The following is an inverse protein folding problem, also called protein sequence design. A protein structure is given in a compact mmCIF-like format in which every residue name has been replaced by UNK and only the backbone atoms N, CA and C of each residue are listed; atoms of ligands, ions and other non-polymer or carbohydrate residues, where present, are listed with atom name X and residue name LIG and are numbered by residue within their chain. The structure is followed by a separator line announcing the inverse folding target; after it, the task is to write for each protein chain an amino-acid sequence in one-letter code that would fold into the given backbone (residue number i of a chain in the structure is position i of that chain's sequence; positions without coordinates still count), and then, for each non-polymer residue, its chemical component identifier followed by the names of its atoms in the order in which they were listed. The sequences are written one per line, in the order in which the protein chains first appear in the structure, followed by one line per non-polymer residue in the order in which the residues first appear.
data_IF_694904400334
#
_entry.id   IF_694904400334
#
_cell.length_a   1.000
_cell.length_b   1.000
_cell.length_c   1.000
_cell.angle_alpha   90.00
_cell.angle_beta   90.00
_cell.angle_gamma   90.00
#
_symmetry.space_group_name_H-M   'P 1'
#
loop_
_entity.id
_entity.type
_entity.pdbx_description
1 polymer ?
#
# COMPACT_ATOMS: atom_id res chain seq x y z
N UNK A 1 -17.10 -15.18 -50.72
CA UNK A 1 -16.62 -15.79 -48.83
C UNK A 1 -14.89 -15.44 -49.06
N UNK A 2 -14.10 -14.10 -49.47
CA UNK A 2 -13.08 -13.79 -49.13
C UNK A 2 -12.26 -12.77 -48.67
N UNK A 3 -12.64 -11.88 -48.52
CA UNK A 3 -12.17 -10.36 -48.25
C UNK A 3 -11.98 -10.72 -47.18
N UNK A 4 -12.53 -11.06 -45.78
CA UNK A 4 -11.89 -11.27 -44.63
C UNK A 4 -10.56 -12.12 -43.76
N UNK A 5 -9.99 -13.12 -44.53
CA UNK A 5 -9.19 -13.83 -44.69
C UNK A 5 -7.74 -12.41 -45.67
N UNK A 6 -7.74 -12.19 -46.67
CA UNK A 6 -6.74 -11.59 -47.19
C UNK A 6 -6.64 -10.25 -46.27
N UNK A 7 -7.13 -9.87 -45.82
CA UNK A 7 -7.19 -8.24 -44.82
C UNK A 7 -6.24 -9.28 -43.65
N UNK A 8 -6.89 -9.86 -43.17
CA UNK A 8 -6.12 -11.02 -41.89
C UNK A 8 -4.45 -11.37 -42.08
N UNK A 9 -4.28 -11.78 -43.39
CA UNK A 9 -2.99 -11.90 -43.92
C UNK A 9 -2.32 -10.86 -44.07
N UNK A 10 -2.78 -9.71 -44.36
CA UNK A 10 -2.05 -8.54 -44.62
C UNK A 10 -1.82 -8.09 -43.72
N UNK A 11 -2.68 -7.87 -43.01
CA UNK A 11 -2.11 -6.95 -41.31
C UNK A 11 -1.51 -7.79 -40.39
N UNK A 12 -1.16 -9.20 -40.48
CA UNK A 12 -0.58 -10.54 -40.27
C UNK A 12 0.94 -10.09 -40.62
N UNK A 13 1.04 -10.30 -41.97
CA UNK A 13 2.09 -9.66 -42.46
C UNK A 13 2.75 -8.37 -42.12
N UNK A 14 2.61 -7.55 -42.50
CA UNK A 14 2.51 -6.03 -41.61
C UNK A 14 3.35 -5.99 -40.14
N UNK A 15 2.17 -6.61 -39.56
CA UNK A 15 2.44 -7.19 -38.09
C UNK A 15 4.27 -8.02 -37.96
N UNK A 16 4.38 -8.22 -38.61
CA UNK A 16 5.42 -9.51 -38.69
C UNK A 16 6.50 -8.49 -39.30
N UNK A 17 6.33 -7.71 -40.52
CA UNK A 17 7.40 -6.51 -40.65
C UNK A 17 7.96 -5.73 -39.45
N UNK A 18 6.46 -5.14 -38.91
CA UNK A 18 6.76 -4.32 -37.93
C UNK A 18 7.60 -4.95 -36.47
N UNK A 19 7.33 -6.35 -36.31
CA UNK A 19 8.14 -7.10 -35.19
C UNK A 19 9.72 -7.12 -35.87
N UNK A 20 9.77 -6.87 -36.80
CA UNK A 20 11.58 -7.01 -37.22
C UNK A 20 12.01 -5.91 -37.46
N UNK A 21 11.55 -4.75 -37.40
CA UNK A 21 12.28 -3.98 -36.90
C UNK A 21 13.04 -3.52 -35.70
N UNK A 22 14.19 -3.42 -35.56
CA UNK A 22 15.09 -3.80 -34.57
C UNK A 22 14.35 -2.51 -33.39
N UNK A 23 14.22 -2.81 -32.26
CA UNK A 23 13.66 -1.89 -31.41
C UNK A 23 14.48 -1.31 -30.80
N UNK A 24 15.15 0.08 -30.86
CA UNK A 24 15.39 0.72 -29.53
C UNK A 24 15.41 0.54 -28.36
N UNK A 25 15.60 -0.02 -27.37
CA UNK A 25 15.14 -0.16 -26.05
C UNK A 25 15.39 1.49 -25.20
N UNK A 26 14.38 1.58 -24.87
CA UNK A 26 13.81 2.43 -24.20
C UNK A 26 14.57 2.86 -22.37
N UNK A 27 15.58 3.58 -22.42
CA UNK A 27 16.26 3.72 -21.04
C UNK A 27 16.06 5.29 -20.64
N UNK A 28 15.95 5.26 -19.20
CA UNK A 28 14.99 5.94 -18.39
C UNK A 28 16.51 6.75 -17.61
N UNK A 29 15.86 8.18 -17.73
CA UNK A 29 17.09 8.88 -16.81
C UNK A 29 17.05 8.04 -14.95
N UNK A 30 17.98 8.60 -14.39
CA UNK A 30 17.93 8.13 -13.18
C UNK A 30 16.74 9.06 -12.59
N UNK A 31 15.89 8.48 -11.67
CA UNK A 31 14.60 8.80 -11.27
C UNK A 31 13.60 9.30 -11.82
N UNK A 32 13.52 9.38 -13.09
CA UNK A 32 12.39 9.14 -14.05
C UNK A 32 11.31 8.75 -13.52
N UNK A 33 11.33 7.77 -14.01
CA UNK A 33 10.33 6.45 -14.12
C UNK A 33 10.64 5.23 -13.31
N UNK A 34 9.27 4.65 -12.57
CA UNK A 34 8.98 3.40 -12.36
C UNK A 34 8.41 3.00 -12.96
N UNK A 35 7.88 1.44 -12.68
CA UNK A 35 7.05 0.86 -13.63
C UNK A 35 5.87 -0.35 -12.64
N UNK A 36 5.15 -0.45 -12.48
CA UNK A 36 3.99 -1.15 -12.11
C UNK A 36 3.56 -2.07 -12.48
N UNK A 37 3.40 -3.42 -12.03
CA UNK A 37 2.20 -3.99 -12.62
C UNK A 37 1.13 -5.09 -11.26
N UNK A 38 0.44 -5.70 -11.79
CA UNK A 38 -0.08 -6.97 -11.06
C UNK A 38 0.12 -8.46 -11.80
N UNK A 39 0.31 -9.47 -10.75
CA UNK A 39 0.73 -10.45 -11.42
C UNK A 39 -0.45 -11.45 -10.61
N UNK A 40 -0.78 -12.18 -10.88
CA UNK A 40 -2.15 -13.26 -10.15
C UNK A 40 -1.32 -14.49 -10.65
N UNK A 41 -1.57 -15.67 -9.21
CA UNK A 41 -0.86 -16.59 -9.26
C UNK A 41 -1.70 -17.86 -9.20
N UNK A 42 -2.10 -18.14 -10.30
CA UNK A 42 -3.51 -18.98 -10.34
C UNK A 42 -3.09 -20.37 -9.91
N UNK A 43 -2.20 -20.57 -9.80
CA UNK A 43 -1.35 -22.21 -8.92
C UNK A 43 -1.49 -22.00 -7.16
N UNK A 44 -1.43 -20.75 -6.77
CA UNK A 44 -1.29 -20.57 -5.48
C UNK A 44 -2.53 -19.99 -4.64
N UNK A 45 -2.39 -20.27 -3.72
CA UNK A 45 -3.65 -19.58 -2.11
C UNK A 45 -2.82 -19.36 -1.43
N UNK A 46 -3.53 -18.73 -0.24
CA UNK A 46 -3.40 -18.28 0.96
C UNK A 46 -4.68 -19.02 1.57
N UNK A 47 -4.34 -19.02 3.00
CA UNK A 47 -5.64 -19.07 3.79
C UNK A 47 -5.58 -17.92 5.22
N UNK A 48 -6.36 -17.74 4.35
CA UNK A 48 -6.76 -16.29 5.79
C UNK A 48 -8.35 -16.35 6.34
N UNK A 49 -8.33 -16.06 7.55
CA UNK A 49 -9.57 -16.33 8.39
C UNK A 49 -10.39 -17.63 7.84
N UNK A 50 -9.73 -18.76 7.84
CA UNK A 50 -10.31 -19.75 7.43
C UNK A 50 -10.71 -20.61 6.06
N UNK A 51 -10.21 -19.63 5.21
CA UNK A 51 -11.06 -18.75 3.72
C UNK A 51 -9.63 -18.92 2.67
N UNK A 52 -9.49 -20.12 1.82
CA UNK A 52 -8.75 -19.75 0.92
C UNK A 52 -9.00 -18.84 -0.26
N UNK A 53 -8.06 -17.89 -0.38
CA UNK A 53 -7.95 -16.69 -1.12
C UNK A 53 -6.99 -16.75 -2.58
N UNK A 54 -7.29 -16.32 -3.21
CA UNK A 54 -6.53 -15.82 -4.67
C UNK A 54 -5.00 -15.29 -4.23
N UNK A 55 -4.28 -15.81 -4.86
CA UNK A 55 -3.10 -14.91 -4.43
C UNK A 55 -2.66 -13.73 -5.72
N UNK A 56 -2.09 -12.55 -5.10
CA UNK A 56 -1.77 -11.62 -6.28
C UNK A 56 -0.07 -10.93 -6.01
N UNK A 57 0.73 -10.70 -6.55
CA UNK A 57 1.65 -10.20 -6.39
C UNK A 57 1.95 -8.82 -6.88
N UNK A 58 2.25 -7.68 -6.42
CA UNK A 58 2.15 -5.73 -6.54
C UNK A 58 3.66 -6.31 -6.88
N UNK A 59 4.51 -5.46 -8.07
CA UNK A 59 5.90 -5.84 -8.70
C UNK A 59 5.96 -3.66 -9.14
N UNK A 60 6.96 -3.55 -8.32
CA UNK A 60 7.66 -2.02 -8.79
C UNK A 60 8.73 -2.27 -9.40
N UNK A 61 8.87 -1.96 -10.18
CA UNK A 61 10.54 -1.68 -10.69
C UNK A 61 11.44 -0.44 -11.55
N UNK A 62 12.08 0.09 -10.54
CA UNK A 62 12.67 1.54 -10.92
C UNK A 62 13.37 1.63 -12.40
N UNK A 63 13.38 2.34 -13.37
CA UNK A 63 13.39 2.47 -14.56
C UNK A 63 15.10 2.10 -14.71
N UNK A 64 15.83 3.03 -14.15
CA UNK A 64 16.86 3.18 -13.89
C UNK A 64 18.01 2.18 -13.38
N UNK A 65 17.94 2.16 -11.96
CA UNK A 65 18.48 1.40 -11.12
C UNK A 65 17.98 -0.53 -11.41
N UNK A 66 17.12 -0.45 -12.40
CA UNK A 66 16.13 -1.74 -11.97
C UNK A 66 16.17 -2.13 -10.71
N UNK A 67 16.20 -1.55 -10.02
CA UNK A 67 15.91 -2.07 -8.54
C UNK A 67 14.60 -2.61 -8.55
N UNK A 68 13.89 -3.78 -7.99
CA UNK A 68 12.47 -3.84 -7.98
C UNK A 68 12.45 -4.05 -6.44
N UNK A 69 10.74 -4.29 -6.30
CA UNK A 69 10.26 -4.62 -5.13
C UNK A 69 8.83 -5.60 -5.68
N UNK A 70 8.75 -6.33 -4.85
CA UNK A 70 7.63 -7.26 -4.91
C UNK A 70 6.83 -7.31 -3.18
N UNK A 71 5.35 -7.29 -3.55
CA UNK A 71 4.60 -8.00 -2.57
C UNK A 71 3.28 -8.46 -2.88
N UNK A 72 3.25 -9.74 -2.06
CA UNK A 72 2.37 -10.79 -2.47
C UNK A 72 0.73 -10.09 -1.18
N UNK A 73 -0.38 -10.16 -1.98
CA UNK A 73 -1.86 -9.47 -1.54
C UNK A 73 -2.96 -10.69 -1.79
N UNK A 74 -3.86 -10.65 -1.16
CA UNK A 74 -5.26 -11.59 -0.91
C UNK A 74 -6.06 -10.54 -2.00
N UNK A 75 -6.08 -8.91 -2.54
CA UNK A 75 -7.05 -8.48 -3.46
C UNK A 75 -6.06 -7.18 -4.04
N UNK A 76 -7.03 -6.79 -5.17
CA UNK A 76 -6.54 -5.62 -5.82
C UNK A 76 -6.74 -4.54 -5.84
N UNK A 77 -7.42 -3.97 -4.51
CA UNK A 77 -8.27 -2.79 -4.55
C UNK A 77 -7.29 -1.54 -4.25
N UNK A 78 -7.90 -0.13 -4.25
CA UNK A 78 -7.41 1.09 -4.50
C UNK A 78 -6.19 1.14 -3.41
N UNK A 79 -7.10 1.11 -2.48
CA UNK A 79 -6.66 0.69 -1.46
C UNK A 79 -5.26 -0.22 -0.85
N UNK A 80 -5.23 -1.33 -0.72
CA UNK A 80 -4.34 -2.31 -1.58
C UNK A 80 -3.33 -1.85 -1.81
N UNK A 81 -3.49 -1.23 -3.17
CA UNK A 81 -2.40 -0.52 -4.66
C UNK A 81 -1.90 0.58 -3.75
N UNK A 82 -2.30 1.40 -3.23
CA UNK A 82 -1.81 2.57 -2.32
C UNK A 82 -0.78 1.91 -1.23
N UNK A 83 -1.19 1.38 -0.83
CA UNK A 83 -0.21 0.00 0.71
C UNK A 83 1.25 -0.65 0.08
N UNK A 84 1.01 -0.94 -1.38
CA UNK A 84 1.85 -1.38 -1.78
C UNK A 84 2.93 -0.47 -2.45
N UNK A 85 2.55 0.80 -2.84
CA UNK A 85 3.43 1.94 -3.47
C UNK A 85 3.81 1.88 -1.95
N UNK A 86 3.46 2.39 -0.98
CA UNK A 86 3.80 3.23 0.07
C UNK A 86 5.09 2.23 0.57
N UNK A 87 4.79 1.04 1.00
CA UNK A 87 6.00 0.08 1.09
C UNK A 87 7.16 -0.14 0.25
N UNK A 88 6.82 -0.38 -1.23
CA UNK A 88 7.43 0.32 -2.17
C UNK A 88 8.50 1.56 -2.21
N UNK A 89 8.24 2.07 -1.93
CA UNK A 89 8.82 3.78 -1.48
C UNK A 89 9.67 3.86 -0.38
N UNK A 90 9.04 3.14 0.60
CA UNK A 90 9.74 3.11 1.91
C UNK A 90 11.03 2.15 1.54
N UNK A 91 10.79 0.90 0.83
CA UNK A 91 12.05 0.01 0.98
C UNK A 91 12.76 0.57 0.14
N UNK A 92 12.71 1.63 -1.03
CA UNK A 92 14.02 2.14 -2.25
C UNK A 92 14.25 3.67 -1.24
N UNK A 93 13.99 4.11 -0.65
CA UNK A 93 14.00 5.17 0.29
C UNK A 93 13.85 6.06 0.00
N UNK A 94 12.44 6.57 -1.22
CA UNK A 94 12.52 7.28 -1.86
C UNK A 94 11.01 7.04 -3.42
N UNK A 95 10.75 7.95 -4.16
CA UNK A 95 9.84 7.83 -4.97
C UNK A 95 10.04 8.40 -6.58
N UNK A 96 10.32 7.77 -7.55
CA UNK A 96 10.71 8.90 -8.74
C UNK A 96 9.81 9.69 -8.86
N UNK A 97 9.77 10.25 -10.61
CA UNK A 97 9.11 11.27 -10.55
C UNK A 97 7.90 10.94 -11.59
N UNK A 98 7.89 10.00 -12.10
CA UNK A 98 6.77 9.21 -13.13
C UNK A 98 6.59 7.64 -12.70
N UNK A 99 5.34 7.34 -12.79
CA UNK A 99 5.02 5.88 -12.83
C UNK A 99 4.20 5.46 -13.50
N UNK A 100 4.94 4.36 -14.56
CA UNK A 100 3.79 4.07 -15.55
C UNK A 100 2.88 2.63 -15.05
N UNK A 101 2.11 2.89 -15.45
CA UNK A 101 0.93 2.21 -14.98
C UNK A 101 -0.49 1.67 -16.71
N UNK A 102 -0.71 0.17 -16.26
CA UNK A 102 -1.70 -0.08 -17.00
C UNK A 102 -2.92 0.79 -17.00
N UNK A 103 -4.00 0.35 -17.93
CA UNK A 103 -5.66 0.47 -17.57
C UNK A 103 -6.44 -0.03 -16.46
N UNK A 104 -5.95 -0.08 -15.78
CA UNK A 104 -6.36 -0.75 -14.82
C UNK A 104 -7.30 0.24 -13.84
N UNK A 105 -8.57 0.11 -12.98
CA UNK A 105 -9.78 0.07 -12.71
C UNK A 105 -9.30 1.34 -11.31
N UNK A 106 -8.03 0.47 -10.50
CA UNK A 106 -7.40 1.27 -9.61
C UNK A 106 -6.72 2.24 -9.76
N UNK A 107 -6.40 2.39 -11.01
CA UNK A 107 -5.65 3.71 -10.94
C UNK A 107 -6.66 4.79 -11.98
N UNK A 108 -7.66 3.89 -12.99
CA UNK A 108 -8.21 5.02 -13.82
C UNK A 108 -9.81 3.85 -14.21
N UNK A 109 -10.69 5.47 -14.02
CA UNK A 109 -12.20 5.08 -13.98
C UNK A 109 -12.30 5.68 -15.54
N UNK A 110 -12.16 6.58 -16.16
CA UNK A 110 -12.46 6.56 -17.61
C UNK A 110 -11.33 7.07 -18.23
N UNK A 111 -10.88 6.16 -19.04
CA UNK A 111 -10.24 6.55 -20.12
C UNK A 111 -10.59 7.82 -21.62
N UNK A 112 -10.19 9.00 -22.10
CA UNK A 112 -10.45 9.49 -22.59
C UNK A 112 -9.08 9.70 -24.24
N UNK A 113 -9.52 10.12 -25.32
CA UNK A 113 -8.18 10.46 -25.95
C UNK A 113 -7.04 10.78 -25.89
N UNK A 114 -6.89 12.06 -25.25
CA UNK A 114 -5.83 12.26 -24.19
C UNK A 114 -5.41 11.86 -23.27
N UNK A 115 -4.45 11.64 -22.20
CA UNK A 115 -3.92 11.51 -21.09
C UNK A 115 -4.42 12.30 -19.85
N UNK A 116 -4.23 13.51 -20.26
CA UNK A 116 -4.54 14.89 -19.54
C UNK A 116 -6.40 14.87 -19.02
N UNK A 117 -7.20 14.15 -20.17
CA UNK A 117 -8.67 13.97 -19.89
C UNK A 117 -9.18 13.07 -19.17
N UNK A 118 -8.26 11.96 -18.56
CA UNK A 118 -8.55 10.73 -18.19
C UNK A 118 -8.82 10.96 -16.65
N UNK A 119 -10.22 10.26 -16.51
CA UNK A 119 -10.56 10.35 -15.13
C UNK A 119 -9.99 9.31 -13.92
N UNK A 120 -8.71 9.85 -13.58
CA UNK A 120 -7.97 8.68 -11.80
C UNK A 120 -9.08 8.60 -10.82
N UNK A 121 -8.33 7.31 -11.04
CA UNK A 121 -9.74 7.18 -9.11
C UNK A 121 -8.77 8.28 -8.29
N UNK A 122 -10.38 8.58 -7.72
CA UNK A 122 -9.87 9.89 -6.67
C UNK A 122 -8.83 9.65 -6.00
N UNK A 123 -8.76 8.02 -4.97
CA UNK A 123 -8.23 8.41 -3.88
C UNK A 123 -6.67 7.40 -4.37
N UNK A 124 -6.78 7.28 -5.55
CA UNK A 124 -5.12 7.27 -6.04
C UNK A 124 -4.57 8.38 -6.55
N UNK A 125 -5.87 9.58 -7.18
CA UNK A 125 -5.36 11.09 -7.63
C UNK A 125 -4.36 11.78 -6.21
N UNK A 126 -5.59 11.29 -5.44
CA UNK A 126 -5.17 11.97 -3.89
C UNK A 126 -3.44 11.32 -3.44
N UNK A 127 -3.28 10.40 -3.33
CA UNK A 127 -2.06 9.62 -3.22
C UNK A 127 -1.16 10.10 -3.90
N UNK A 128 -1.48 10.08 -5.58
CA UNK A 128 -0.27 10.49 -6.40
C UNK A 128 0.39 12.21 -6.14
N UNK A 129 -0.82 12.87 -5.55
CA UNK A 129 -0.59 14.31 -5.47
C UNK A 129 0.15 14.67 -4.46
N UNK A 130 -0.48 13.89 -3.19
CA UNK A 130 0.13 13.98 -1.90
C UNK A 130 1.61 13.60 -1.99
N UNK A 131 2.40 13.02 -2.78
CA UNK A 131 3.67 12.75 -2.85
C UNK A 131 4.56 13.48 -4.34
N UNK A 132 2.93 13.53 -5.36
CA UNK A 132 3.62 14.57 -6.30
C UNK A 132 4.53 14.35 -7.87
N UNK A 133 4.34 12.60 -7.69
CA UNK A 133 4.72 12.03 -8.89
C UNK A 133 3.31 11.81 -10.19
N UNK A 134 3.96 11.34 -10.85
CA UNK A 134 3.07 11.72 -12.40
C UNK A 134 2.59 10.64 -12.74
N UNK A 135 1.27 9.88 -12.43
CA UNK A 135 0.96 8.49 -13.05
C UNK A 135 0.95 8.68 -14.44
N UNK A 136 1.60 7.75 -15.19
CA UNK A 136 1.41 8.06 -16.60
C UNK A 136 0.77 6.59 -17.39
N UNK A 137 0.11 6.67 -18.05
CA UNK A 137 -0.48 5.27 -18.59
C UNK A 137 -0.32 4.99 -19.91
N UNK A 138 -0.02 3.50 -19.93
CA UNK A 138 0.02 2.90 -21.40
C UNK A 138 -0.55 3.11 -22.32
N UNK A 139 0.05 4.08 -23.71
CA UNK A 139 -0.82 4.20 -25.11
C UNK A 139 -0.82 2.58 -25.16
N UNK A 140 -2.56 2.35 -25.88
CA UNK A 140 -2.38 1.17 -26.82
C UNK A 140 -1.05 1.13 -28.00
N UNK A 141 -0.87 -0.03 -28.14
CA UNK A 141 0.32 -0.38 -29.32
C UNK A 141 1.41 0.48 -29.38
N UNK A 142 2.16 1.00 -27.94
CA UNK A 142 3.31 1.17 -27.55
C UNK A 142 3.50 0.38 -26.47
N UNK A 143 3.94 -1.19 -26.40
CA UNK A 143 3.93 -1.81 -25.33
C UNK A 143 5.59 -2.05 -24.73
N UNK A 144 6.65 -1.24 -25.74
CA UNK A 144 8.09 -1.01 -25.50
C UNK A 144 8.19 -0.69 -24.56
N UNK A 145 7.56 0.29 -23.41
CA UNK A 145 7.68 1.06 -22.39
C UNK A 145 7.66 0.24 -20.81
N UNK A 146 6.79 -0.51 -20.87
CA UNK A 146 6.32 -1.65 -19.86
C UNK A 146 7.03 -2.49 -19.69
N UNK A 147 8.14 -2.97 -20.78
CA UNK A 147 8.51 -4.18 -20.96
C UNK A 147 9.53 -4.68 -19.40
N UNK A 148 10.25 -3.61 -18.94
CA UNK A 148 11.00 -3.74 -17.68
C UNK A 148 10.09 -4.79 -16.42
N UNK A 149 8.83 -4.40 -16.51
CA UNK A 149 7.89 -4.77 -15.39
C UNK A 149 7.67 -6.20 -15.66
N UNK A 150 7.34 -6.52 -17.12
CA UNK A 150 6.77 -7.70 -17.68
C UNK A 150 7.52 -8.21 -17.55
N UNK A 151 8.77 -8.40 -18.06
CA UNK A 151 10.17 -8.96 -17.69
C UNK A 151 10.08 -9.40 -16.06
N UNK A 152 10.06 -8.99 -15.17
CA UNK A 152 9.85 -9.34 -13.41
C UNK A 152 8.82 -10.02 -13.25
N UNK A 153 7.75 -9.82 -14.09
CA UNK A 153 6.73 -10.61 -13.69
C UNK A 153 6.97 -12.05 -14.23
N UNK A 154 7.91 -12.36 -15.11
CA UNK A 154 8.47 -13.63 -15.72
C UNK A 154 9.70 -14.30 -14.59
N UNK A 155 10.62 -13.43 -14.12
CA UNK A 155 11.45 -13.38 -13.56
C UNK A 155 11.31 -13.83 -12.19
N UNK A 156 9.90 -13.31 -11.26
CA UNK A 156 9.45 -13.73 -10.44
C UNK A 156 8.61 -15.22 -10.39
N UNK A 157 8.25 -15.53 -11.82
CA UNK A 157 7.45 -16.86 -11.67
C UNK A 157 8.70 -17.78 -12.01
N UNK A 158 9.85 -17.56 -12.32
CA UNK A 158 10.97 -19.03 -12.90
C UNK A 158 11.50 -18.85 -11.96
N UNK A 159 11.67 -17.66 -10.61
CA UNK A 159 13.09 -17.77 -10.26
C UNK A 159 13.04 -17.89 -8.34
N UNK A 160 11.09 -17.15 -8.35
CA UNK A 160 11.20 -17.58 -6.84
C UNK A 160 10.32 -17.91 -6.81
N UNK A 161 8.72 -17.90 -7.39
CA UNK A 161 8.12 -18.73 -6.54
C UNK A 161 8.27 -20.26 -7.33
N UNK A 162 9.22 -21.12 -8.10
CA UNK A 162 9.90 -22.38 -8.44
C UNK A 162 9.95 -22.96 -6.98
N UNK A 163 9.30 -23.82 -6.46
CA UNK A 163 9.70 -24.87 -5.08
C UNK A 163 9.44 -23.75 -4.13
N UNK A 164 8.64 -22.48 -3.96
CA UNK A 164 8.37 -21.80 -2.64
C UNK A 164 7.53 -22.86 -1.87
N UNK A 165 7.51 -22.78 -0.52
CA UNK A 165 6.96 -23.19 0.67
C UNK A 165 6.44 -22.33 1.34
N UNK A 166 5.06 -21.79 1.75
CA UNK A 166 4.85 -20.67 2.77
C UNK A 166 3.58 -21.56 3.49
N UNK A 167 3.33 -20.64 4.73
CA UNK A 167 2.50 -20.84 5.34
C UNK A 167 1.23 -20.36 6.25
N UNK A 168 2.26 -18.98 5.72
CA UNK A 168 0.96 -17.88 5.62
C UNK A 168 1.12 -16.38 4.69
N UNK A 169 0.74 -15.28 4.67
CA UNK A 169 0.97 -14.38 3.63
C UNK A 169 2.13 -13.68 4.20
N UNK A 170 2.22 -13.41 5.32
CA UNK A 170 3.56 -12.74 6.11
C UNK A 170 4.69 -13.59 5.75
N UNK A 171 4.91 -14.80 6.30
CA UNK A 171 5.69 -16.00 5.63
C UNK A 171 6.44 -15.13 4.27
N UNK A 172 5.21 -15.56 3.08
CA UNK A 172 5.67 -15.39 1.73
C UNK A 172 6.06 -13.64 1.79
N UNK A 173 5.72 -12.87 2.09
CA UNK A 173 6.23 -11.56 1.83
C UNK A 173 7.78 -11.29 2.63
N UNK A 174 7.86 -12.01 3.96
CA UNK A 174 8.99 -11.87 4.21
C UNK A 174 10.30 -12.53 3.34
N UNK A 175 10.02 -13.91 3.08
CA UNK A 175 10.89 -14.46 1.77
C UNK A 175 11.06 -13.51 0.54
N UNK A 176 9.87 -12.94 0.07
CA UNK A 176 10.02 -12.08 -1.15
C UNK A 176 10.74 -10.94 -0.45
N UNK A 177 10.24 -9.96 0.50
CA UNK A 177 11.46 -8.90 0.58
C UNK A 177 12.89 -9.58 0.52
N UNK A 178 13.39 -10.88 1.43
CA UNK A 178 14.62 -10.96 1.24
C UNK A 178 14.70 -11.45 0.25
N UNK A 179 14.31 -12.26 -0.83
CA UNK A 179 14.28 -12.86 -1.99
C UNK A 179 14.56 -10.92 -2.86
N UNK A 180 14.17 -9.97 -2.73
CA UNK A 180 14.67 -8.82 -3.22
C UNK A 180 15.73 -8.07 -2.89
N UNK A 181 16.31 -8.24 -1.76
CA UNK A 181 17.60 -7.69 -1.14
C UNK A 181 18.57 -8.55 -1.98
N UNK A 182 18.60 -10.02 -2.14
CA UNK A 182 19.39 -11.03 -2.76
C UNK A 182 19.82 -10.80 -4.26
N UNK A 183 18.16 -10.51 -5.01
CA UNK A 183 18.62 -9.77 -6.24
C UNK A 183 18.87 -8.75 -6.70
N UNK A 184 18.71 -7.74 -6.20
CA UNK A 184 19.12 -6.60 -6.33
C UNK A 184 20.19 -5.93 -5.54
N UNK A 185 21.20 -7.16 -5.29
CA UNK A 185 22.69 -6.70 -4.75
C UNK A 185 22.99 -8.00 -5.53
N UNK A 186 22.59 -8.65 -6.79
CA UNK A 186 23.74 -9.01 -7.55
C UNK A 186 23.78 -8.11 -8.56
N UNK A 187 24.98 -8.62 -10.00
CA UNK A 187 24.89 -8.18 -11.28
C UNK A 187 23.57 -8.02 -12.11
N UNK A 188 23.25 -7.38 -12.87
CA UNK A 188 21.87 -7.56 -13.67
C UNK A 188 22.23 -7.34 -14.97
N UNK A 189 22.00 -8.72 -15.63
CA UNK A 189 22.22 -9.20 -16.90
C UNK A 189 22.05 -7.99 -17.82
N UNK A 190 20.92 -6.96 -17.97
CA UNK A 190 21.26 -5.87 -18.52
C UNK A 190 21.96 -4.97 -18.41
N UNK A 191 21.99 -4.69 -17.26
CA UNK A 191 22.83 -2.85 -17.08
C UNK A 191 24.45 -3.45 -16.65
N UNK A 192 24.49 -4.84 -16.39
CA UNK A 192 25.78 -4.84 -15.93
C UNK A 192 26.59 -4.48 -15.01
N UNK A 193 25.80 -4.27 -13.97
CA UNK A 193 25.98 -3.04 -12.73
C UNK A 193 24.94 -4.23 -11.40
N UNK A 194 25.06 -3.72 -10.34
CA UNK A 194 24.45 -4.34 -9.47
C UNK A 194 23.24 -2.92 -8.44
N UNK A 195 21.83 -3.29 -8.87
CA UNK A 195 21.03 -2.27 -8.84
C UNK A 195 20.81 -1.45 -7.55
N UNK A 196 21.67 -2.02 -6.76
CA UNK A 196 21.40 -1.76 -5.39
C UNK A 196 22.67 -0.15 -5.39
N UNK A 197 23.76 -0.55 -6.04
CA UNK A 197 24.51 0.53 -6.51
C UNK A 197 24.23 1.05 -7.78
N UNK A 198 23.52 1.30 -8.56
CA UNK A 198 23.04 2.02 -9.13
C UNK A 198 21.72 2.99 -8.29
N UNK A 199 20.97 2.50 -7.19
CA UNK A 199 19.69 2.92 -6.53
C UNK A 199 20.23 3.64 -5.85
N UNK A 200 21.73 4.07 -5.22
CA UNK A 200 22.40 5.66 -4.75
C UNK A 200 22.63 6.57 -5.44
N UNK A 201 22.71 6.08 -7.11
CA UNK A 201 22.56 7.20 -7.99
C UNK A 201 21.46 7.51 -8.72
N UNK A 202 20.42 7.15 -8.11
CA UNK A 202 18.40 6.90 -8.91
C UNK A 202 18.65 8.69 -8.56
N UNK A 203 18.54 9.54 -7.27
CA UNK A 203 18.00 10.79 -7.53
C UNK A 203 16.47 11.18 -7.25
N UNK A 204 15.96 9.75 -6.45
CA UNK A 204 15.03 9.61 -6.19
C UNK A 204 13.99 10.55 -5.24
N UNK A 205 13.11 11.36 -5.38
CA UNK A 205 12.18 12.16 -4.22
C UNK A 205 12.27 11.87 -2.86
N UNK A 206 12.78 12.46 -1.48
CA UNK A 206 12.38 12.27 -0.43
C UNK A 206 11.21 11.76 0.01
N UNK A 207 11.29 10.38 0.90
CA UNK A 207 9.99 10.26 1.79
C UNK A 207 9.68 11.44 3.09
N UNK A 208 9.15 12.58 2.88
CA UNK A 208 9.11 13.74 3.80
C UNK A 208 7.93 13.61 4.88
N UNK A 209 6.54 12.92 4.49
CA UNK A 209 5.63 12.52 5.18
C UNK A 209 5.15 11.26 4.34
N UNK A 210 4.26 10.66 5.14
CA UNK A 210 3.53 8.95 5.13
C UNK A 210 2.09 9.46 4.81
N UNK A 211 1.81 8.76 3.31
CA UNK A 211 0.17 9.02 3.41
C UNK A 211 -0.59 8.03 4.06
N UNK A 212 -1.53 8.43 5.10
CA UNK A 212 -2.51 7.74 5.63
C UNK A 212 -3.70 7.26 4.78
N UNK A 213 -3.50 5.70 4.41
CA UNK A 213 -4.75 5.51 3.63
C UNK A 213 -5.83 4.81 3.98
N UNK A 214 -6.06 4.93 5.26
CA UNK A 214 -7.45 4.40 5.73
C UNK A 214 -8.21 6.10 5.95
N UNK A 215 -9.09 6.20 5.03
CA UNK A 215 -10.23 6.79 5.41
C UNK A 215 -10.51 7.30 7.00
N UNK A 216 -10.33 8.33 7.02
CA UNK A 216 -11.37 9.18 8.18
C UNK A 216 -12.72 8.37 8.39
N UNK A 217 -12.67 7.26 9.10
CA UNK A 217 -13.89 6.53 9.23
C UNK A 217 -14.31 7.51 10.96
N UNK A 218 -15.51 8.98 10.80
CA UNK A 218 -15.98 9.11 11.80
C UNK A 218 -17.31 7.81 11.98
N UNK A 219 -17.09 8.00 13.77
CA UNK A 219 -17.46 7.19 14.37
C UNK A 219 -18.10 8.29 15.47
N UNK A 220 -19.28 8.00 15.61
CA UNK A 220 -20.25 7.96 17.00
C UNK A 220 -19.50 7.18 18.12
N UNK A 221 -19.46 8.19 19.13
CA UNK A 221 -18.84 7.25 20.74
C UNK A 221 -20.00 6.54 21.18
N UNK A 222 -20.24 5.55 21.61
CA UNK A 222 -21.73 5.13 22.18
C UNK A 222 -21.51 5.30 23.75
N UNK A 223 -22.76 5.16 24.30
CA UNK A 223 -22.68 5.64 26.17
C UNK A 223 -21.75 4.73 26.71
N UNK A 224 -21.57 3.41 26.28
CA UNK A 224 -20.62 2.48 26.98
C UNK A 224 -19.13 3.51 26.72
N UNK A 225 -18.65 4.03 25.76
CA UNK A 225 -17.55 4.94 25.48
C UNK A 225 -16.99 3.92 24.42
N UNK A 226 -17.75 3.10 23.24
CA UNK A 226 -17.22 2.10 22.57
C UNK A 226 -17.44 3.57 21.02
N UNK A 227 -16.00 2.51 20.44
CA UNK A 227 -16.57 2.98 18.49
C UNK A 227 -16.32 1.74 18.01
N UNK A 228 -16.65 1.95 16.94
CA UNK A 228 -16.92 0.39 16.09
C UNK A 228 -15.77 0.51 15.13
N UNK A 229 -14.99 -0.40 14.76
CA UNK A 229 -14.11 -0.32 13.77
C UNK A 229 -13.81 -2.02 13.35
N UNK A 230 -14.29 -2.73 12.01
CA UNK A 230 -13.75 -4.09 11.70
C UNK A 230 -14.38 -4.90 11.97
N UNK A 231 -15.71 -4.45 12.67
CA UNK A 231 -16.82 -5.73 13.40
C UNK A 231 -16.33 -6.02 14.96
N UNK A 232 -15.44 -5.17 15.82
CA UNK A 232 -14.56 -5.13 16.86
C UNK A 232 -15.14 -3.74 17.76
N UNK A 233 -15.12 -3.73 18.45
CA UNK A 233 -15.25 -2.33 19.63
C UNK A 233 -14.30 -1.68 20.69
N UNK A 234 -13.75 -0.50 20.19
CA UNK A 234 -12.32 -0.04 21.11
C UNK A 234 -12.67 1.10 22.06
N UNK A 235 -12.79 1.03 22.86
CA UNK A 235 -12.84 2.08 24.50
C UNK A 235 -12.45 3.62 23.63
N UNK A 236 -12.75 4.45 23.93
CA UNK A 236 -11.98 5.95 23.84
C UNK A 236 -12.31 7.03 25.63
N UNK A 237 -11.81 7.62 25.68
CA UNK A 237 -11.87 8.44 26.98
C UNK A 237 -13.44 8.62 27.28
N UNK A 238 -14.17 8.80 28.10
CA UNK A 238 -15.59 8.78 28.96
C UNK A 238 -16.42 10.16 28.54
N UNK A 239 -15.13 11.45 28.21
CA UNK A 239 -15.39 12.60 28.01
C UNK A 239 -15.93 12.47 26.62
N UNK A 240 -15.57 12.12 25.91
CA UNK A 240 -15.60 11.68 24.34
C UNK A 240 -16.83 11.37 23.93
N UNK A 241 -18.06 10.49 25.07
CA UNK A 241 -19.16 9.84 25.09
C UNK A 241 -20.32 10.79 24.02
N UNK A 242 -20.75 10.15 22.88
CA UNK A 242 -21.91 10.84 22.50
C UNK A 242 -21.00 12.00 21.26
N UNK A 243 -20.08 11.89 21.11
CA UNK A 243 -19.24 12.97 20.44
C UNK A 243 -19.01 11.98 18.88
N UNK A 244 -18.50 12.67 17.58
CA UNK A 244 -18.42 12.33 16.53
C UNK A 244 -16.62 12.04 16.57
N UNK A 245 -16.30 10.91 16.62
CA UNK A 245 -14.72 11.07 16.25
C UNK A 245 -14.14 10.64 15.19
N UNK A 246 -13.26 10.68 14.47
CA UNK A 246 -12.19 10.39 13.45
C UNK A 246 -11.35 9.18 13.85
N UNK A 247 -11.75 7.75 13.23
CA UNK A 247 -11.07 6.51 13.57
C UNK A 247 -10.29 6.46 12.05
N UNK A 248 -8.65 6.43 12.50
CA UNK A 248 -7.33 5.98 11.34
C UNK A 248 -6.60 4.77 11.99
N UNK A 249 -6.98 3.49 11.25
CA UNK A 249 -6.17 2.37 11.63
C UNK A 249 -4.52 3.08 10.67
N UNK A 250 -3.33 2.60 11.18
CA UNK A 250 -2.09 2.60 10.41
C UNK A 250 -1.49 1.35 11.54
N UNK A 251 -1.49 0.56 9.99
CA UNK A 251 -0.29 -1.11 10.03
C UNK A 251 -1.36 -2.07 11.24
N UNK A 252 -1.24 -1.91 12.66
CA UNK A 252 -1.70 -3.42 13.08
C UNK A 252 -2.46 -2.26 14.62
N UNK A 253 -2.24 -1.05 14.21
CA UNK A 253 -2.67 0.20 15.05
C UNK A 253 -4.06 0.88 14.86
N UNK A 254 -4.94 0.77 15.85
CA UNK A 254 -6.55 1.92 15.55
C UNK A 254 -6.23 3.29 16.69
N UNK A 255 -6.11 4.75 15.77
CA UNK A 255 -5.98 5.38 16.40
C UNK A 255 -7.22 6.55 16.19
N UNK A 256 -7.91 7.01 17.58
CA UNK A 256 -9.35 7.81 17.24
C UNK A 256 -8.76 9.30 17.82
N UNK A 257 -9.53 10.00 16.84
CA UNK A 257 -8.68 11.75 16.97
C UNK A 257 -10.22 12.50 17.12
N UNK A 258 -10.28 13.49 18.14
CA UNK A 258 -11.36 14.46 17.89
C UNK A 258 -11.20 16.19 17.96
N UNK A 259 -11.12 16.35 16.97
CA UNK A 259 -10.63 18.23 16.61
C UNK A 259 -8.90 17.76 16.81
N UNK A 260 -8.92 17.25 15.82
CA UNK A 260 -7.28 16.78 15.23
C UNK A 260 -6.17 16.45 17.01
N UNK A 261 -6.87 16.10 17.49
CA UNK A 261 -5.58 15.00 18.95
C UNK A 261 -6.75 13.94 19.27
N UNK A 262 -4.90 13.33 19.10
CA UNK A 262 -5.27 11.75 19.51
C UNK A 262 -6.14 11.93 21.08
N UNK A 263 -7.10 11.27 21.01
CA UNK A 263 -7.79 10.49 22.59
C UNK A 263 -7.27 9.16 22.81
N UNK A 264 -7.39 8.01 21.61
CA UNK A 264 -7.10 6.78 21.98
C UNK A 264 -5.84 6.24 20.86
N UNK A 265 -5.31 5.08 21.50
CA UNK A 265 -4.74 4.19 20.43
C UNK A 265 -4.86 2.89 20.64
N UNK A 266 -5.18 2.19 19.86
CA UNK A 266 -4.86 0.63 20.30
C UNK A 266 -4.79 -0.39 19.39
N UNK A 267 -4.31 -1.37 19.43
CA UNK A 267 -4.05 -2.27 18.61
C UNK A 267 -5.13 -3.28 17.77
N UNK A 268 -5.09 -3.42 16.51
CA UNK A 268 -6.17 -3.57 16.25
C UNK A 268 -6.39 -5.20 16.74
N UNK A 269 -7.55 -5.71 16.83
CA UNK A 269 -8.08 -6.99 16.73
C UNK A 269 -8.74 -8.17 15.63
N UNK A 270 -7.91 -8.83 15.02
CA UNK A 270 -8.21 -9.47 14.26
C UNK A 270 -9.45 -11.04 13.82
N UNK A 271 -9.39 -11.19 15.59
CA UNK A 271 -11.04 -11.17 15.97
C UNK A 271 -12.41 -10.90 15.56
N UNK A 272 -13.04 -11.50 16.04
CA UNK A 272 -14.77 -10.55 15.26
C UNK A 272 -15.58 -10.19 16.84
N UNK A 273 -15.94 -9.59 16.97
CA UNK A 273 -17.04 -9.15 17.70
C UNK A 273 -16.33 -9.07 19.27
N UNK A 274 -15.20 -8.74 19.20
CA UNK A 274 -14.02 -8.48 20.29
C UNK A 274 -13.93 -6.58 20.81
N UNK A 275 -13.69 -6.91 22.23
CA UNK A 275 -14.20 -5.55 22.44
C UNK A 275 -12.28 -5.42 23.37
N UNK A 276 -12.08 -4.01 22.93
CA UNK A 276 -10.71 -3.65 23.48
C UNK A 276 -10.91 -2.74 24.13
N UNK A 277 -10.94 -2.73 25.61
CA UNK A 277 -10.81 -2.04 26.36
C UNK A 277 -10.05 -1.20 27.33
N UNK A 278 -9.67 -0.34 27.45
CA UNK A 278 -8.51 0.27 28.15
C UNK A 278 -9.03 1.13 29.80
N UNK A 279 -8.99 0.62 30.75
CA UNK A 279 -9.79 0.95 32.01
C UNK A 279 -9.35 2.32 32.34
N UNK A 280 -8.72 3.02 31.36
CA UNK A 280 -8.12 4.27 31.89
C UNK A 280 -9.24 5.51 31.31
N UNK A 281 -9.77 5.10 30.31
CA UNK A 281 -10.94 5.47 29.47
C UNK A 281 -12.14 5.77 30.18
N UNK A 282 -12.50 5.57 31.27
CA UNK A 282 -13.21 5.04 32.79
C UNK A 282 -12.95 5.94 33.77
N UNK A 283 -12.00 6.01 34.11
CA UNK A 283 -11.91 6.95 35.10
C UNK A 283 -12.90 7.69 35.28
N UNK A 284 -13.23 8.57 35.47
CA UNK A 284 -14.48 9.76 35.33
C UNK A 284 -15.80 9.54 35.88
N UNK A 285 -15.74 8.01 35.40
CA UNK A 285 -17.28 7.59 35.92
C UNK A 285 -16.96 6.71 36.91
N UNK A 286 -16.06 5.84 37.05
CA UNK A 286 -15.73 5.46 38.06
C UNK A 286 -15.92 6.39 39.66
N UNK A 287 -14.73 7.67 39.81
CA UNK A 287 -15.19 8.18 40.44
C UNK A 287 -16.29 8.47 41.13
N UNK A 288 -17.46 8.58 40.35
CA UNK A 288 -19.24 9.16 40.76
C UNK A 288 -20.13 7.82 41.15
N UNK A 289 -19.16 6.68 40.59
CA UNK A 289 -20.40 5.48 40.88
C UNK A 289 -19.14 4.41 41.88
N UNK A 290 -19.59 4.92 43.36
CA UNK A 290 -19.18 3.68 44.21
C UNK A 290 -20.32 2.40 44.07
N UNK A 291 -19.38 1.62 42.97
CA UNK A 291 -20.05 0.03 43.18
C UNK A 291 -19.64 -0.73 43.02
N UNK A 292 -20.42 -1.89 44.50
CA UNK A 292 -19.78 -2.68 45.25
C UNK A 292 -19.70 -4.07 44.69
N UNK A 293 -19.19 -3.88 43.09
CA UNK A 293 -19.69 -4.46 42.26
C UNK A 293 -18.37 -4.73 40.94
N UNK A 294 -17.58 -6.09 41.57
CA UNK A 294 -16.36 -6.12 40.10
C UNK A 294 -16.59 -5.99 38.78
N UNK A 295 -16.17 -5.08 37.53
CA UNK A 295 -16.35 -4.97 36.88
C UNK A 295 -15.60 -5.79 36.13
N UNK A 296 -15.38 -6.48 35.61
CA UNK A 296 -14.52 -8.05 35.20
C UNK A 296 -14.30 -7.37 33.43
N UNK A 297 -15.17 -6.51 32.66
CA UNK A 297 -14.48 -5.67 31.57
C UNK A 297 -13.23 -4.49 31.51
N UNK A 298 -13.09 -4.25 32.92
CA UNK A 298 -12.23 -3.52 33.01
C UNK A 298 -10.86 -4.34 33.74
N UNK A 299 -10.82 -5.19 34.14
CA UNK A 299 -9.55 -6.14 34.50
C UNK A 299 -8.60 -7.17 33.93
N UNK A 300 -9.20 -6.70 32.40
CA UNK A 300 -8.67 -7.64 31.12
C UNK A 300 -6.66 -6.80 31.06
N UNK A 301 -5.81 -7.52 31.27
CA UNK A 301 -4.03 -7.36 31.35
C UNK A 301 -3.96 -6.68 29.79
N UNK A 302 -4.60 -6.51 29.19
CA UNK A 302 -4.42 -6.70 27.20
C UNK A 302 -4.02 -5.13 26.79
N UNK A 303 -3.63 -3.98 27.66
CA UNK A 303 -3.71 -3.23 27.09
C UNK A 303 -2.39 -1.91 26.95
N UNK A 304 -1.31 -1.84 26.42
CA UNK A 304 -0.19 -1.44 26.58
C UNK A 304 -0.75 0.28 26.23
N UNK A 305 -1.03 1.45 26.99
CA UNK A 305 -1.09 2.70 26.81
C UNK A 305 0.13 2.96 26.34
N UNK A 306 0.78 3.55 25.45
CA UNK A 306 2.00 4.60 26.05
C UNK A 306 1.46 5.75 26.49
N UNK A 307 2.11 6.14 27.98
CA UNK A 307 1.31 7.57 28.63
C UNK A 307 1.48 8.65 27.57
N UNK A 308 0.74 9.64 27.02
CA UNK A 308 0.77 10.86 25.97
C UNK A 308 1.65 12.01 27.81
N UNK A 309 2.81 11.68 26.94
CA UNK A 309 3.81 13.20 27.85
C UNK A 309 3.01 14.38 27.17
N UNK A 310 2.09 14.68 28.61
CA UNK A 310 2.09 16.12 28.76
C UNK A 310 2.46 17.17 28.99
N UNK A 311 3.19 17.53 27.79
CA UNK A 311 4.85 18.26 27.62
C UNK A 311 4.17 19.65 28.18
N UNK A 312 4.25 20.15 29.11
CA UNK A 312 3.98 21.10 30.26
C UNK A 312 3.75 22.59 29.02
N UNK A 313 3.06 23.52 28.97
CA UNK A 313 2.99 24.55 27.40
C UNK A 313 3.84 25.54 28.69
N UNK A 314 4.39 25.43 29.74
CA UNK A 314 4.90 26.71 29.90
C UNK A 314 6.36 26.44 29.81
N UNK A 315 6.91 25.68 28.66
CA UNK A 315 8.03 25.73 28.24
C UNK A 315 7.93 26.68 26.46
N UNK A 316 6.55 27.11 26.22
CA UNK A 316 6.66 28.33 24.81
C UNK A 316 6.67 29.14 25.57
N UNK A 317 6.07 29.79 26.87
CA UNK A 317 6.22 31.10 27.78
C UNK A 317 8.08 31.26 28.25
N UNK A 318 8.91 30.46 28.03
CA UNK A 318 10.69 30.66 27.88
C UNK A 318 10.65 30.64 27.00
N UNK A 319 10.33 30.55 25.55
CA UNK A 319 10.88 31.12 23.98
C UNK A 319 10.61 32.10 23.51
N UNK A 320 9.24 32.95 24.14
CA UNK A 320 8.85 34.03 23.45
C UNK A 320 8.48 35.21 24.63
N UNK A 321 9.64 35.02 25.69
CA UNK A 321 10.03 35.73 26.58
C UNK A 321 11.22 36.79 26.40
#
# INVERSE_FOLDING_TARGET
EGGHSIVREYVRNKKEQLDEKATVRFETMPGLQGQMDWAFFEDHTVLEAGKLKKLYCFLFILGYSRTRYIEFVTDMSTNTLIRCHANAFRYFGGYPEEILYDNMKQVVIKRLLKQEDSTLNRQFEDFAGFYGFKPVLCRPYRGQTKGKVERTVQFVRDNFMVGIKYSSLDDLNGQALAWCNKVNGKVHATTNEIPFERLKREGLNPLKREYIIDKINLRRVQKDCLISYGGNQYSVPSEYAGKDVAVVALDNMLAAYHEGKQIALHRISYQKKDMVVNAHHYRRLTVKQSFDIENTLLEGDNVIDFPIVLRDLSRYDEVLS
#
